data_IF_387308853382
#
_entry.id   IF_387308853382
#
_cell.length_a   1.000
_cell.length_b   1.000
_cell.length_c   1.000
_cell.angle_alpha   90.00
_cell.angle_beta   90.00
_cell.angle_gamma   90.00
#
_symmetry.space_group_name_H-M   'P 1'
#
loop_
_entity.id
_entity.type
_entity.pdbx_description
1 polymer ?
#
# COMPACT_ATOMS: atom_id res chain seq x y z
N UNK A 1 12.04 7.13 5.19
CA UNK A 1 12.91 7.24 6.46
C UNK A 1 13.05 8.59 6.49
N UNK A 2 13.23 8.83 7.62
CA UNK A 2 12.79 11.31 7.58
C UNK A 2 14.19 11.43 7.10
N UNK A 3 14.36 12.21 6.14
CA UNK A 3 15.71 13.13 5.43
C UNK A 3 15.94 14.16 6.16
N UNK A 4 15.98 14.30 7.57
CA UNK A 4 16.34 15.76 8.24
C UNK A 4 17.51 16.13 7.14
N UNK A 5 16.66 17.86 6.72
CA UNK A 5 17.23 18.74 6.32
C UNK A 5 18.77 19.22 7.39
N UNK A 6 19.73 19.15 7.27
CA UNK A 6 20.44 19.44 8.46
C UNK A 6 20.34 20.65 8.66
N UNK A 7 19.47 20.77 10.34
CA UNK A 7 20.31 21.53 11.51
C UNK A 7 19.40 21.29 12.49
N UNK A 8 19.77 20.97 14.09
CA UNK A 8 19.41 20.96 15.05
C UNK A 8 18.89 19.83 15.86
N UNK A 9 19.68 20.14 17.53
CA UNK A 9 19.38 18.73 18.32
C UNK A 9 17.72 18.71 19.58
N UNK A 10 17.32 19.82 19.37
CA UNK A 10 15.92 20.04 20.47
C UNK A 10 14.69 19.55 19.95
N UNK A 11 15.06 18.35 18.48
CA UNK A 11 13.66 18.62 17.74
C UNK A 11 13.55 17.16 17.66
N UNK A 12 14.28 16.37 18.00
CA UNK A 12 13.87 14.87 18.04
C UNK A 12 12.57 14.31 18.87
N UNK A 13 12.19 15.12 20.58
CA UNK A 13 11.57 14.76 20.63
C UNK A 13 9.61 15.30 20.63
N UNK A 14 9.85 16.55 19.56
CA UNK A 14 8.37 16.59 19.45
C UNK A 14 7.88 16.09 17.93
N UNK A 15 8.54 15.39 17.12
CA UNK A 15 8.48 14.55 15.97
C UNK A 15 7.98 13.06 16.44
N UNK A 16 9.35 12.34 17.71
CA UNK A 16 8.74 10.82 18.19
C UNK A 16 6.87 11.62 18.95
N UNK A 17 7.25 12.59 19.38
CA UNK A 17 5.81 12.65 19.76
C UNK A 17 4.24 12.66 19.01
N UNK A 18 4.90 13.51 17.75
CA UNK A 18 3.54 13.31 16.81
C UNK A 18 3.65 11.67 15.91
N UNK A 19 5.12 10.99 15.91
CA UNK A 19 4.71 10.02 15.43
C UNK A 19 4.01 8.44 16.49
N UNK A 20 4.39 9.11 17.79
CA UNK A 20 3.80 8.27 19.10
C UNK A 20 2.02 8.47 19.00
N UNK A 21 1.88 9.48 18.69
CA UNK A 21 0.60 10.15 18.56
C UNK A 21 -0.29 9.11 17.08
N UNK A 22 0.41 9.57 15.52
CA UNK A 22 0.22 9.10 14.64
C UNK A 22 0.22 7.74 14.52
N UNK A 23 0.69 6.79 15.51
CA UNK A 23 0.75 5.30 15.38
C UNK A 23 -0.21 5.07 16.24
N UNK A 24 -1.02 5.67 17.89
CA UNK A 24 -1.74 5.45 18.06
C UNK A 24 -3.58 5.48 17.45
N UNK A 25 -3.43 6.58 16.54
CA UNK A 25 -4.50 6.66 15.31
C UNK A 25 -4.76 5.66 14.43
N UNK A 26 -3.65 5.05 13.94
CA UNK A 26 -3.04 4.39 13.12
C UNK A 26 -3.49 3.09 13.57
N UNK A 27 -3.27 2.44 15.03
CA UNK A 27 -3.61 1.37 15.65
C UNK A 27 -5.06 1.03 15.79
N UNK A 28 -5.62 2.06 15.19
CA UNK A 28 -7.23 2.22 15.26
C UNK A 28 -7.95 1.39 14.23
N UNK A 29 -6.89 1.75 13.06
CA UNK A 29 -7.49 1.28 11.68
C UNK A 29 -6.59 -0.42 11.69
N UNK A 30 -7.31 -1.39 11.26
CA UNK A 30 -7.16 -2.82 10.80
C UNK A 30 -5.93 -3.06 10.32
N UNK A 31 -4.48 -3.60 10.86
CA UNK A 31 -3.36 -3.93 10.44
C UNK A 31 -3.22 -4.05 8.58
N UNK A 32 -2.55 -3.30 7.62
CA UNK A 32 -1.92 -3.34 6.23
C UNK A 32 -0.83 -4.09 5.72
N UNK A 33 -0.56 -4.90 7.09
CA UNK A 33 1.04 -5.50 7.19
C UNK A 33 0.59 -7.16 6.81
N UNK A 34 1.13 -7.67 5.61
CA UNK A 34 1.55 -9.05 5.44
C UNK A 34 1.14 -9.35 3.75
N UNK A 35 0.81 -11.04 3.68
CA UNK A 35 0.51 -11.51 2.70
C UNK A 35 1.54 -12.64 2.34
N UNK A 36 0.88 -13.97 2.19
CA UNK A 36 2.38 -14.35 1.27
C UNK A 36 1.52 -15.00 -0.20
N UNK A 37 3.17 -15.62 -0.96
CA UNK A 37 2.19 -15.94 -2.15
C UNK A 37 3.39 -16.96 -2.64
N UNK A 38 3.17 -17.76 -3.71
CA UNK A 38 4.10 -18.73 -3.68
C UNK A 38 3.74 -19.13 -5.35
N UNK A 39 4.97 -19.50 -6.35
CA UNK A 39 4.27 -19.90 -7.67
C UNK A 39 4.89 -21.22 -7.77
N UNK A 40 4.98 -22.71 -8.00
CA UNK A 40 5.47 -23.59 -8.28
C UNK A 40 5.10 -23.83 -9.90
N UNK A 41 6.21 -23.63 -10.63
CA UNK A 41 6.45 -24.25 -11.82
C UNK A 41 6.28 -25.80 -12.27
N UNK A 42 6.14 -26.12 -12.93
CA UNK A 42 5.13 -27.34 -13.98
C UNK A 42 6.11 -28.40 -13.56
N UNK A 43 7.57 -28.24 -13.84
CA UNK A 43 8.38 -28.99 -13.80
C UNK A 43 8.22 -30.08 -12.26
N UNK A 44 7.84 -28.66 -11.33
CA UNK A 44 7.68 -29.20 -9.98
C UNK A 44 6.41 -29.59 -8.86
N UNK A 45 5.79 -30.00 -10.04
CA UNK A 45 4.24 -30.45 -9.40
C UNK A 45 3.97 -31.70 -10.17
N UNK A 46 3.03 -32.14 -9.30
CA UNK A 46 2.17 -33.49 -9.94
C UNK A 46 1.66 -33.62 -11.30
N UNK A 47 1.07 -32.51 -11.28
CA UNK A 47 0.55 -32.07 -12.34
C UNK A 47 1.00 -31.98 -13.95
N UNK A 48 2.28 -31.89 -13.74
CA UNK A 48 2.78 -30.68 -14.81
C UNK A 48 2.02 -29.49 -14.82
N UNK A 49 1.60 -28.85 -14.32
CA UNK A 49 1.13 -27.12 -14.48
C UNK A 49 1.76 -26.77 -13.17
N UNK A 50 1.67 -25.24 -14.01
CA UNK A 50 1.75 -24.51 -12.99
C UNK A 50 0.65 -24.36 -11.98
N UNK A 51 1.05 -23.66 -10.23
CA UNK A 51 0.43 -23.84 -8.72
C UNK A 51 0.75 -22.07 -8.50
N UNK A 52 -0.09 -21.11 -8.44
CA UNK A 52 -0.27 -19.95 -7.92
C UNK A 52 -0.89 -20.44 -6.38
N UNK A 53 -0.26 -20.22 -5.34
CA UNK A 53 -1.38 -19.45 -4.09
C UNK A 53 -0.77 -18.36 -3.76
N UNK A 54 -2.30 -17.30 -3.49
CA UNK A 54 -1.76 -16.08 -3.15
C UNK A 54 -2.99 -15.99 -1.67
N UNK A 55 -2.43 -15.50 -0.70
CA UNK A 55 -3.14 -15.85 0.53
C UNK A 55 -2.68 -13.90 1.09
N UNK A 56 -3.78 -13.27 0.67
CA UNK A 56 -3.48 -11.62 0.96
C UNK A 56 -4.17 -11.64 2.60
N UNK A 57 -2.75 -10.94 2.83
CA UNK A 57 -3.78 -10.47 4.63
C UNK A 57 -4.23 -9.14 4.53
N UNK A 58 -5.25 -8.95 4.35
CA UNK A 58 -6.41 -7.71 4.64
C UNK A 58 -7.45 -7.90 6.10
N UNK A 59 -7.29 -6.88 6.89
CA UNK A 59 -8.42 -6.83 7.62
C UNK A 59 -9.66 -7.32 6.97
N UNK A 60 -10.65 -8.05 7.64
CA UNK A 60 -12.21 -8.38 7.59
C UNK A 60 -13.19 -7.00 7.56
N UNK A 61 -13.86 -6.59 7.09
CA UNK A 61 -14.28 -5.74 7.48
C UNK A 61 -15.87 -5.96 6.80
N UNK A 62 -16.92 -5.06 7.23
CA UNK A 62 -18.67 -5.45 7.12
C UNK A 62 -18.84 -3.62 6.42
N UNK A 63 -19.02 -3.16 4.91
CA UNK A 63 -18.81 -4.63 3.79
C UNK A 63 -17.62 -4.91 3.93
N UNK A 64 -17.24 -6.42 3.69
CA UNK A 64 -16.61 -7.05 3.02
C UNK A 64 -15.12 -6.23 2.22
N UNK A 65 -13.86 -6.52 2.56
CA UNK A 65 -12.77 -5.92 1.60
C UNK A 65 -12.99 -6.55 0.36
N UNK A 66 -13.19 -7.78 0.08
CA UNK A 66 -13.22 -8.30 -0.82
C UNK A 66 -14.65 -8.76 -1.22
N UNK A 67 -14.59 -8.59 -2.59
CA UNK A 67 -15.62 -9.62 -3.33
C UNK A 67 -15.44 -10.17 -4.53
N UNK A 68 -15.88 -11.83 -4.38
CA UNK A 68 -15.40 -13.09 -4.88
C UNK A 68 -16.91 -12.41 -5.95
N UNK A 69 -15.67 -12.83 -7.51
CA UNK A 69 -16.83 -12.39 -8.67
C UNK A 69 -15.82 -13.68 -10.09
N UNK A 70 -17.06 -13.99 -10.93
CA UNK A 70 -16.80 -14.34 -12.19
C UNK A 70 -17.45 -13.36 -13.13
N UNK A 71 -16.97 -12.84 -13.97
CA UNK A 71 -16.93 -12.29 -15.41
C UNK A 71 -16.98 -12.99 -16.27
N UNK A 72 -18.19 -13.30 -17.58
CA UNK A 72 -17.74 -14.26 -18.19
C UNK A 72 -18.75 -13.17 -19.35
N UNK A 73 -18.04 -13.74 -20.77
CA UNK A 73 -18.43 -13.04 -22.02
C UNK A 73 -18.62 -14.22 -23.03
N UNK A 74 -19.01 -14.25 -24.01
CA UNK A 74 -18.57 -15.56 -25.09
C UNK A 74 -17.44 -15.39 -25.30
N UNK A 75 -16.74 -14.78 -25.20
CA UNK A 75 -14.74 -14.70 -25.94
C UNK A 75 -13.90 -14.25 -24.51
N UNK A 76 -14.52 -14.21 -23.62
CA UNK A 76 -13.74 -14.08 -22.32
C UNK A 76 -14.52 -14.01 -20.78
N UNK A 77 -13.38 -14.69 -20.33
CA UNK A 77 -13.45 -15.09 -18.92
C UNK A 77 -12.93 -14.78 -17.39
N UNK A 78 -12.79 -14.03 -16.39
CA UNK A 78 -12.07 -13.54 -15.76
C UNK A 78 -12.98 -14.08 -14.08
N UNK A 79 -12.29 -14.99 -13.11
CA UNK A 79 -12.79 -15.11 -12.18
C UNK A 79 -11.37 -14.45 -10.90
N UNK A 80 -12.11 -14.07 -9.83
CA UNK A 80 -11.01 -13.29 -8.72
C UNK A 80 -11.93 -12.88 -8.22
N UNK A 81 -10.75 -11.51 -6.95
CA UNK A 81 -11.80 -10.83 -6.04
C UNK A 81 -11.42 -9.75 -6.66
N UNK A 82 -12.30 -8.93 -6.06
CA UNK A 82 -12.19 -7.26 -6.67
C UNK A 82 -12.72 -6.54 -5.16
N UNK A 83 -11.66 -5.17 -5.42
CA UNK A 83 -11.91 -4.08 -4.29
C UNK A 83 -13.09 -3.52 -4.64
N UNK A 84 -13.87 -2.79 -3.88
CA UNK A 84 -14.62 -1.40 -4.32
C UNK A 84 -14.12 -0.85 -5.03
N UNK A 85 -14.94 -0.71 -6.32
CA UNK A 85 -14.70 0.56 -7.42
C UNK A 85 -13.77 -0.21 -8.33
N UNK A 86 -12.98 -1.36 -8.28
CA UNK A 86 -11.81 -1.47 -9.15
C UNK A 86 -12.76 -2.49 -10.12
N UNK A 87 -13.00 -2.20 -11.70
CA UNK A 87 -13.58 -3.35 -12.47
C UNK A 87 -13.01 -4.58 -12.84
N UNK A 88 -11.62 -4.83 -12.39
CA UNK A 88 -11.21 -6.25 -12.45
C UNK A 88 -10.56 -6.91 -11.44
N UNK A 89 -10.18 -8.13 -11.29
CA UNK A 89 -9.66 -8.60 -10.06
C UNK A 89 -8.02 -8.59 -10.02
N UNK A 90 -8.07 -8.17 -8.56
CA UNK A 90 -6.87 -8.01 -8.55
C UNK A 90 -6.28 -8.97 -7.90
N UNK A 91 -6.92 -9.70 -7.37
CA UNK A 91 -6.52 -11.40 -7.11
C UNK A 91 -7.36 -12.36 -8.35
N UNK A 92 -6.67 -12.99 -9.05
CA UNK A 92 -7.82 -13.77 -10.27
C UNK A 92 -6.66 -14.02 -10.99
N UNK A 93 -7.81 -15.23 -12.17
CA UNK A 93 -7.35 -16.06 -13.12
C UNK A 93 -8.23 -16.28 -14.10
N UNK A 94 -7.84 -16.54 -15.37
CA UNK A 94 -8.60 -16.65 -16.62
C UNK A 94 -7.82 -17.62 -16.73
N UNK A 95 -8.57 -18.60 -18.25
CA UNK A 95 -7.92 -20.12 -18.70
C UNK A 95 -6.91 -19.83 -19.01
N UNK A 96 -6.05 -18.57 -19.12
CA UNK A 96 -4.54 -18.73 -19.57
C UNK A 96 -3.45 -18.42 -18.59
N UNK A 97 -3.70 -17.69 -17.94
CA UNK A 97 -3.13 -17.44 -16.27
C UNK A 97 -3.70 -16.70 -15.29
N UNK A 98 -2.82 -16.85 -14.49
CA UNK A 98 -3.17 -16.13 -12.93
C UNK A 98 -2.44 -15.12 -12.52
N UNK A 99 -2.84 -14.30 -11.37
CA UNK A 99 -1.64 -13.67 -10.95
C UNK A 99 -2.61 -13.30 -9.51
N UNK A 100 -1.11 -12.79 -8.27
CA UNK A 100 -1.66 -12.74 -7.03
C UNK A 100 -1.12 -11.23 -6.74
N UNK A 101 -1.58 -10.92 -5.80
CA UNK A 101 -0.40 -9.66 -5.10
C UNK A 101 0.09 -9.94 -3.61
N UNK A 102 1.14 -9.40 -3.20
CA UNK A 102 1.76 -9.44 -1.87
C UNK A 102 2.00 -7.39 -1.46
N UNK A 103 1.73 -7.12 -0.16
CA UNK A 103 2.39 -6.15 0.13
C UNK A 103 3.92 -5.99 -0.49
N UNK A 104 4.47 -4.79 -0.81
CA UNK A 104 5.82 -4.51 -0.92
C UNK A 104 6.12 -3.47 0.24
N UNK A 105 6.45 -3.91 1.05
CA UNK A 105 7.05 -3.05 1.95
C UNK A 105 8.11 -2.28 1.83
N UNK A 106 8.20 -1.14 0.82
CA UNK A 106 9.05 -0.23 0.00
C UNK A 106 9.08 0.76 0.67
N UNK A 107 10.02 1.51 1.32
CA UNK A 107 9.76 2.86 1.37
C UNK A 107 9.43 4.09 0.53
N UNK A 108 8.57 3.95 0.44
CA UNK A 108 7.67 5.02 -0.99
C UNK A 108 7.10 6.51 -0.09
N UNK A 109 7.30 7.00 0.74
CA UNK A 109 7.07 7.97 1.52
C UNK A 109 7.70 8.66 2.42
N UNK A 110 8.65 9.90 2.12
CA UNK A 110 9.30 10.86 2.90
C UNK A 110 8.22 11.51 3.72
N UNK A 111 8.59 12.07 4.73
CA UNK A 111 8.09 12.97 5.57
C UNK A 111 9.02 14.23 5.32
N UNK A 112 8.59 15.71 5.41
CA UNK A 112 9.46 17.11 5.17
C UNK A 112 9.19 17.83 6.08
N UNK A 113 9.67 18.56 6.79
CA UNK A 113 9.70 19.62 7.38
C UNK A 113 9.97 21.22 7.04
N UNK A 114 8.68 21.84 6.85
CA UNK A 114 8.81 23.08 6.09
C UNK A 114 9.41 23.93 7.00
N UNK A 115 10.13 25.14 6.66
CA UNK A 115 10.40 26.06 7.40
C UNK A 115 9.22 27.26 6.47
N UNK A 116 7.97 27.79 8.04
CA UNK A 116 7.29 28.28 7.57
C UNK A 116 7.59 29.97 7.49
N UNK A 117 6.99 30.97 6.57
CA UNK A 117 7.11 32.57 6.99
C UNK A 117 6.39 33.09 7.95
N UNK A 118 7.12 33.65 8.91
CA UNK A 118 7.04 34.38 10.09
C UNK A 118 5.59 35.43 9.85
N UNK A 119 5.86 36.09 8.46
CA UNK A 119 5.13 37.47 8.21
C UNK A 119 4.16 36.89 7.58
N UNK A 120 4.23 35.33 6.89
CA UNK A 120 2.77 34.94 5.87
C UNK A 120 3.11 33.93 5.88
N UNK A 121 2.06 33.19 6.63
CA UNK A 121 1.81 31.48 6.94
C UNK A 121 1.48 30.54 5.54
N UNK A 122 1.06 31.61 4.62
CA UNK A 122 0.80 30.85 3.35
C UNK A 122 1.93 30.37 2.35
N UNK A 123 2.90 30.62 3.08
CA UNK A 123 5.01 30.84 2.67
C UNK A 123 5.88 29.90 3.49
N UNK A 124 6.22 29.16 2.52
CA UNK A 124 7.75 27.79 3.13
C UNK A 124 8.85 28.54 2.54
N UNK A 125 9.68 27.71 3.04
CA UNK A 125 11.01 28.67 2.40
C UNK A 125 11.55 27.43 1.56
N UNK A 126 11.78 27.32 0.32
CA UNK A 126 12.32 26.56 -0.91
C UNK A 126 12.91 27.45 -1.61
N UNK A 127 14.48 26.57 -1.23
CA UNK A 127 16.06 26.94 -2.25
C UNK A 127 15.93 28.37 -2.49
N UNK A 128 16.22 29.26 -1.02
CA UNK A 128 16.89 30.46 -0.96
C UNK A 128 15.73 31.41 -1.06
N UNK A 129 13.96 30.82 -0.43
CA UNK A 129 13.39 32.22 -1.11
C UNK A 129 12.16 31.71 -0.25
N UNK A 130 11.71 32.52 -0.35
CA UNK A 130 9.65 32.44 0.49
C UNK A 130 9.00 32.18 -1.32
N UNK A 131 8.32 30.60 -1.04
CA UNK A 131 7.62 30.36 -2.19
C UNK A 131 5.71 30.32 -1.33
N UNK A 132 5.01 30.32 -1.99
CA UNK A 132 3.64 30.28 -1.65
C UNK A 132 3.10 28.62 -1.69
N UNK A 133 2.79 27.87 -0.90
CA UNK A 133 2.03 26.55 -0.72
C UNK A 133 1.03 26.16 -1.37
#
# INVERSE_FOLDING_TARGET
QIKVSKQHNDTDLELATFFAEMENVLSRIPPFFGSNSWVISGSHSKSGKVILANDPHIGFAAPSTWYEAHMKTPDWELYGHHLAGIPFAILGHNRRMAWGVTMLQNDDLDYFRERTNPANPDQVWFRDHWEDL
#
